data_IF_102561237644
#
_entry.id   IF_102561237644
#
_cell.length_a   1.000
_cell.length_b   1.000
_cell.length_c   1.000
_cell.angle_alpha   90.00
_cell.angle_beta   90.00
_cell.angle_gamma   90.00
#
_symmetry.space_group_name_H-M   'P 1'
#
loop_
_entity.id
_entity.type
_entity.pdbx_description
1 polymer ?
#
# COMPACT_ATOMS: atom_id res chain seq x y z
N UNK A 1 8.27 -3.86 -5.62
CA UNK A 1 7.64 -4.66 -4.73
C UNK A 1 6.97 -5.70 -4.95
N UNK A 2 7.28 -6.44 -3.87
CA UNK A 2 6.64 -8.38 -3.81
C UNK A 2 5.48 -8.35 -3.05
N UNK A 3 4.95 -9.79 -3.41
CA UNK A 3 3.47 -9.68 -2.70
C UNK A 3 4.49 -10.04 -1.46
N UNK A 4 3.28 -9.53 -0.54
CA UNK A 4 3.76 -8.97 1.13
C UNK A 4 4.32 -8.23 1.68
N UNK A 5 4.98 -7.06 0.60
CA UNK A 5 5.10 -6.39 1.30
C UNK A 5 4.66 -4.92 1.84
N UNK A 6 4.93 -4.02 2.95
CA UNK A 6 4.56 -3.40 3.36
C UNK A 6 4.40 -2.23 2.61
N UNK A 7 3.78 -1.21 2.33
CA UNK A 7 4.05 -0.18 1.40
C UNK A 7 3.14 1.11 2.06
N UNK A 8 3.89 2.34 1.86
CA UNK A 8 3.32 3.68 2.82
C UNK A 8 3.36 4.35 1.52
N UNK A 9 2.36 5.11 1.32
CA UNK A 9 2.08 6.29 0.48
C UNK A 9 2.46 7.23 0.55
N UNK A 10 3.43 8.31 0.00
CA UNK A 10 4.11 9.19 0.72
C UNK A 10 3.17 10.63 0.44
N UNK A 11 2.20 10.69 -0.86
CA UNK A 11 1.67 11.34 -0.94
C UNK A 11 -0.25 11.54 -0.12
N UNK A 12 0.33 11.94 0.64
CA UNK A 12 -1.04 12.81 1.13
C UNK A 12 -2.00 13.55 0.66
N UNK A 13 -3.25 13.48 -0.21
CA UNK A 13 -3.80 15.18 -0.13
C UNK A 13 -5.21 14.67 0.54
N UNK A 14 -6.23 15.84 0.77
CA UNK A 14 -7.31 15.57 0.97
C UNK A 14 -8.25 14.56 0.18
N UNK A 15 -7.85 13.84 -0.88
CA UNK A 15 -9.16 13.25 -1.77
C UNK A 15 -7.66 11.92 -1.94
N UNK A 16 -6.55 11.75 -1.40
CA UNK A 16 -5.52 10.65 -1.40
C UNK A 16 -4.90 10.59 -0.30
N UNK A 17 -5.62 10.24 1.04
CA UNK A 17 -5.06 10.19 2.53
C UNK A 17 -4.24 8.82 2.24
N UNK A 18 -2.78 9.34 2.93
CA UNK A 18 -2.04 8.53 4.21
C UNK A 18 -2.59 7.32 4.14
N UNK A 19 -2.03 6.15 3.18
CA UNK A 19 -2.35 4.88 3.33
C UNK A 19 -0.86 3.86 3.78
N UNK A 20 -1.37 2.89 4.79
CA UNK A 20 -0.10 1.68 5.02
C UNK A 20 -1.06 0.64 4.31
N UNK A 21 -0.41 -0.16 3.67
CA UNK A 21 -1.18 -1.37 3.11
C UNK A 21 -0.18 -2.20 3.10
N UNK A 22 -0.55 -3.75 2.79
CA UNK A 22 0.36 -4.69 2.24
C UNK A 22 0.03 -4.76 0.72
N UNK A 23 1.15 -5.00 -0.52
CA UNK A 23 1.24 -4.93 -1.71
C UNK A 23 0.70 -6.73 -1.87
N UNK A 24 -0.74 -6.48 -2.77
CA UNK A 24 -0.98 -7.78 -3.32
C UNK A 24 -0.62 -8.03 -4.71
N UNK A 25 -0.60 -7.43 -5.61
CA UNK A 25 -0.46 -7.88 -7.46
C UNK A 25 -0.34 -5.89 -8.07
N UNK A 26 0.66 -6.03 -9.00
CA UNK A 26 0.29 -5.30 -10.12
C UNK A 26 -0.47 -5.37 -11.05
N UNK A 27 -1.56 -4.07 -11.40
CA UNK A 27 -1.93 -4.01 -12.43
C UNK A 27 -1.51 -3.01 -14.07
N UNK A 28 -2.35 -3.45 -14.78
CA UNK A 28 -2.19 -2.46 -15.58
C UNK A 28 -1.50 -1.04 -15.33
N UNK A 29 -2.36 -0.35 -14.68
CA UNK A 29 -2.35 1.07 -14.32
C UNK A 29 -1.64 1.33 -12.89
N UNK A 30 -1.95 0.44 -12.11
CA UNK A 30 -2.24 0.34 -10.23
C UNK A 30 -1.47 -0.21 -9.89
N UNK A 31 -1.26 -0.47 -8.57
CA UNK A 31 -1.09 -1.16 -7.73
C UNK A 31 -1.94 -1.50 -6.64
N UNK A 32 -2.27 -2.91 -6.27
CA UNK A 32 -3.30 -3.29 -5.31
C UNK A 32 -2.90 -3.10 -4.22
N UNK A 33 -3.45 -3.07 -3.30
CA UNK A 33 -2.92 -2.68 -1.52
C UNK A 33 -4.44 -3.42 -0.91
N UNK A 34 -4.24 -4.34 0.23
CA UNK A 34 -4.83 -4.68 1.60
C UNK A 34 -4.50 -4.34 2.74
N UNK A 35 -5.61 -4.32 3.62
CA UNK A 35 -5.20 -4.09 5.05
C UNK A 35 -5.29 -5.01 5.94
N UNK A 36 -5.45 -6.69 5.36
CA UNK A 36 -4.81 -7.60 5.51
C UNK A 36 -6.63 -7.86 6.51
N UNK A 37 -7.57 -7.20 6.53
CA UNK A 37 -8.72 -7.51 7.51
C UNK A 37 -9.66 -7.64 6.82
N UNK A 38 -9.63 -7.66 5.09
CA UNK A 38 -10.51 -7.71 3.86
C UNK A 38 -11.09 -6.27 3.27
N UNK A 39 -10.47 -5.01 3.27
CA UNK A 39 -10.50 -4.00 2.73
C UNK A 39 -9.35 -3.93 1.66
N UNK A 40 -9.63 -3.64 0.62
CA UNK A 40 -8.90 -3.17 -0.40
C UNK A 40 -9.07 -2.36 -1.61
N UNK A 41 -7.70 -1.69 -2.05
CA UNK A 41 -7.73 -0.37 -2.77
C UNK A 41 -6.78 -0.35 -3.22
N UNK A 42 -6.67 0.34 -4.71
CA UNK A 42 -5.54 0.89 -5.87
C UNK A 42 -5.25 2.22 -5.92
N UNK A 43 -3.49 1.96 -5.76
CA UNK A 43 -3.61 3.49 -6.02
C UNK A 43 -2.63 3.48 -7.39
N UNK A 44 -2.37 4.68 -8.10
CA UNK A 44 -1.57 4.62 -8.81
C UNK A 44 -0.32 4.45 -8.92
N UNK A 45 0.47 3.74 -10.19
CA UNK A 45 1.66 3.51 -10.46
C UNK A 45 2.07 4.94 -10.31
N UNK A 46 1.84 5.72 -10.73
CA UNK A 46 2.31 7.66 -10.69
C UNK A 46 2.68 7.67 -9.11
N UNK A 47 2.19 7.29 -8.03
CA UNK A 47 1.81 7.60 -6.92
C UNK A 47 3.70 7.59 -6.52
N UNK A 48 4.18 8.30 -5.06
CA UNK A 48 5.43 7.92 -4.60
C UNK A 48 5.02 6.87 -3.85
N UNK A 49 5.63 6.00 -3.23
CA UNK A 49 5.54 4.88 -2.61
C UNK A 49 6.97 4.98 -1.38
N UNK A 50 7.11 4.43 -0.69
CA UNK A 50 8.30 4.00 0.45
C UNK A 50 7.79 2.50 0.77
N UNK A 51 8.55 1.16 0.15
CA UNK A 51 8.47 -0.14 0.64
C UNK A 51 9.29 0.09 2.34
N UNK A 52 8.14 -0.67 3.46
CA UNK A 52 8.58 -0.27 4.78
C UNK A 52 9.67 -2.18 4.84
N UNK A 53 10.56 -1.81 4.99
CA UNK A 53 11.62 -2.73 5.15
C UNK A 53 11.66 -3.36 6.59
N UNK A 54 11.05 -2.35 7.88
CA UNK A 54 11.04 -2.87 9.30
C UNK A 54 10.33 -3.83 9.23
N UNK A 55 11.26 -5.26 9.36
CA UNK A 55 10.07 -6.48 10.09
C UNK A 55 9.02 -6.43 10.76
N UNK A 56 8.17 -5.27 11.17
CA UNK A 56 7.47 -4.87 11.91
C UNK A 56 6.23 -5.46 11.34
N UNK A 57 5.47 -6.59 11.62
CA UNK A 57 4.47 -7.44 11.86
C UNK A 57 3.66 -6.43 11.65
N UNK A 58 2.90 -5.76 11.34
CA UNK A 58 1.60 -4.91 11.09
C UNK A 58 0.87 -5.87 11.98
N UNK A 59 0.29 -5.40 13.14
CA UNK A 59 -0.69 -5.16 14.35
C UNK A 59 -2.02 -3.75 13.41
N UNK A 60 -2.71 -4.19 13.31
CA UNK A 60 -3.38 -3.31 12.45
C UNK A 60 -4.91 -3.62 13.34
N UNK A 61 -4.88 -2.97 14.75
CA UNK A 61 -5.96 -2.81 15.78
C UNK A 61 -6.86 -2.72 14.80
#
# INVERSE_FOLDING_TARGET
MKFGDIVINKMSSKDNPFRKGIFVKELPKTYEFTDGKGWFWQISKECEFVVDKSNNVLYID
#
